data_IF_173971237921
#
_entry.id   IF_173971237921
#
_cell.length_a   1.000
_cell.length_b   1.000
_cell.length_c   1.000
_cell.angle_alpha   90.00
_cell.angle_beta   90.00
_cell.angle_gamma   90.00
#
_symmetry.space_group_name_H-M   'P 1'
#
loop_
_entity.id
_entity.type
_entity.pdbx_description
1 polymer ?
#
# COMPACT_ATOMS: atom_id res chain seq x y z
N UNK A 1 16.35 -8.05 -73.01
CA UNK A 1 14.96 -7.82 -74.56
C UNK A 1 14.50 -9.37 -74.49
N UNK A 2 12.59 -8.59 -74.39
CA UNK A 2 11.50 -9.49 -74.33
C UNK A 2 11.14 -10.02 -72.83
N UNK A 3 10.18 -9.27 -72.63
CA UNK A 3 8.78 -8.97 -72.63
C UNK A 3 8.08 -10.32 -72.93
N UNK A 4 6.65 -11.06 -72.70
CA UNK A 4 6.01 -10.15 -71.63
C UNK A 4 4.83 -10.93 -70.92
N UNK A 5 3.86 -10.59 -70.19
CA UNK A 5 2.73 -10.76 -69.35
C UNK A 5 2.94 -11.00 -67.87
N UNK A 6 2.43 -11.00 -67.13
CA UNK A 6 1.04 -9.92 -66.95
C UNK A 6 -0.31 -10.24 -66.73
N UNK A 7 -0.75 -10.08 -64.66
CA UNK A 7 -1.61 -9.75 -64.53
C UNK A 7 -1.48 -9.94 -62.95
N UNK A 8 -1.95 -8.56 -62.21
CA UNK A 8 -2.81 -9.07 -60.84
C UNK A 8 -3.76 -8.29 -60.69
N UNK A 9 -4.53 -8.49 -60.04
CA UNK A 9 -4.94 -7.25 -59.17
C UNK A 9 -5.53 -7.98 -57.51
N UNK A 10 -5.40 -6.68 -57.19
CA UNK A 10 -6.29 -6.80 -55.26
C UNK A 10 -6.32 -7.68 -54.34
N UNK A 11 -5.87 -6.82 -52.72
CA UNK A 11 -6.22 -6.61 -52.01
C UNK A 11 -7.71 -6.40 -51.55
N UNK A 12 -8.19 -7.81 -50.00
CA UNK A 12 -9.36 -7.05 -49.50
C UNK A 12 -9.28 -7.97 -47.93
N UNK A 13 -10.21 -7.04 -46.79
CA UNK A 13 -9.57 -7.59 -45.80
C UNK A 13 -10.56 -9.05 -44.99
N UNK A 14 -9.26 -9.79 -44.13
CA UNK A 14 -10.39 -10.93 -43.31
C UNK A 14 -10.60 -10.07 -42.01
N UNK A 15 -11.99 -10.11 -42.00
CA UNK A 15 -13.11 -10.03 -40.94
C UNK A 15 -12.88 -10.81 -40.20
N UNK A 16 -12.85 -10.41 -38.92
CA UNK A 16 -13.83 -11.18 -37.60
C UNK A 16 -14.98 -11.93 -37.81
N UNK A 17 -15.20 -13.01 -36.76
CA UNK A 17 -16.72 -13.91 -37.08
C UNK A 17 -16.67 -15.24 -37.74
N UNK A 18 -16.15 -15.98 -37.83
CA UNK A 18 -16.61 -17.23 -37.91
C UNK A 18 -16.61 -18.55 -37.36
N UNK A 19 -15.76 -18.42 -35.89
CA UNK A 19 -15.59 -20.05 -35.29
C UNK A 19 -16.26 -19.56 -33.96
N UNK A 20 -17.86 -20.00 -33.72
CA UNK A 20 -18.72 -20.80 -32.66
C UNK A 20 -19.94 -21.31 -33.25
N UNK A 21 -19.69 -21.87 -33.99
CA UNK A 21 -21.57 -22.63 -34.35
C UNK A 21 -21.23 -23.88 -34.64
N UNK A 22 -20.34 -25.19 -33.50
CA UNK A 22 -20.03 -26.53 -33.74
C UNK A 22 -20.31 -27.43 -32.33
N UNK A 23 -21.37 -27.05 -31.25
CA UNK A 23 -21.00 -28.01 -30.07
C UNK A 23 -22.70 -28.03 -29.63
N UNK A 24 -23.32 -28.43 -30.18
CA UNK A 24 -25.22 -28.09 -29.47
C UNK A 24 -26.37 -28.97 -30.15
N UNK A 25 -25.31 -30.48 -30.36
CA UNK A 25 -26.07 -31.34 -30.32
C UNK A 25 -25.72 -32.83 -30.04
N UNK A 26 -25.85 -33.12 -28.37
CA UNK A 26 -25.55 -34.71 -27.86
C UNK A 26 -25.90 -34.92 -26.26
N UNK A 27 -26.96 -34.84 -26.22
CA UNK A 27 -27.60 -35.26 -24.39
C UNK A 27 -28.85 -35.15 -24.36
N UNK A 28 -29.45 -35.98 -24.51
CA UNK A 28 -31.20 -36.10 -24.30
C UNK A 28 -31.60 -37.43 -23.49
N UNK A 29 -31.82 -37.31 -22.14
CA UNK A 29 -32.57 -37.68 -21.13
C UNK A 29 -33.43 -36.87 -19.90
N UNK A 30 -34.49 -37.78 -19.35
CA UNK A 30 -35.33 -36.89 -19.71
C UNK A 30 -35.99 -36.60 -17.82
N UNK A 31 -36.92 -35.25 -18.14
CA UNK A 31 -37.77 -34.44 -16.78
C UNK A 31 -38.62 -35.83 -16.19
N UNK A 32 -38.59 -35.98 -14.79
CA UNK A 32 -39.93 -36.57 -14.40
C UNK A 32 -40.10 -35.75 -13.32
N UNK A 33 -41.47 -35.26 -12.71
CA UNK A 33 -42.15 -34.55 -12.36
C UNK A 33 -42.51 -35.33 -11.38
N UNK A 34 -42.73 -34.23 -9.53
CA UNK A 34 -43.09 -34.76 -8.44
C UNK A 34 -43.73 -33.84 -8.34
N UNK A 35 -44.81 -33.47 -8.17
CA UNK A 35 -45.70 -32.82 -7.20
C UNK A 35 -45.69 -32.76 -5.90
N UNK A 36 -45.71 -31.47 -4.85
CA UNK A 36 -47.12 -31.05 -4.27
C UNK A 36 -46.86 -29.59 -4.27
N UNK A 37 -47.95 -29.70 -3.56
CA UNK A 37 -48.54 -28.21 -3.85
C UNK A 37 -48.74 -27.25 -2.21
N UNK A 38 -48.81 -26.11 -1.99
CA UNK A 38 -48.55 -25.28 -1.07
C UNK A 38 -50.00 -25.17 0.33
N UNK A 39 -49.32 -25.05 1.63
CA UNK A 39 -50.40 -23.96 2.08
C UNK A 39 -50.07 -23.05 2.60
N UNK A 40 -51.19 -21.56 2.83
CA UNK A 40 -50.97 -20.08 2.97
C UNK A 40 -50.99 -19.92 4.28
N UNK A 41 -50.52 -19.12 4.88
CA UNK A 41 -51.06 -18.63 5.87
C UNK A 41 -50.63 -16.71 5.66
N UNK A 42 -51.65 -15.92 5.60
CA UNK A 42 -51.00 -14.81 5.87
C UNK A 42 -51.46 -13.81 7.03
N UNK A 43 -50.55 -12.58 7.39
CA UNK A 43 -50.90 -11.27 7.70
C UNK A 43 -50.40 -10.46 7.71
N UNK A 44 -50.51 -9.21 7.39
CA UNK A 44 -49.95 -7.96 6.98
C UNK A 44 -49.51 -7.22 8.40
N UNK A 45 -48.71 -6.15 7.74
CA UNK A 45 -47.58 -4.90 8.73
C UNK A 45 -48.65 -3.68 8.72
N UNK A 46 -48.48 -2.75 9.57
CA UNK A 46 -47.80 -1.62 9.83
C UNK A 46 -49.00 -1.02 10.72
N UNK A 47 -47.94 -0.21 11.59
CA UNK A 47 -48.29 1.41 12.33
C UNK A 47 -49.37 1.72 12.90
N UNK A 48 -48.77 2.65 14.19
CA UNK A 48 -49.01 3.59 14.19
C UNK A 48 -48.96 4.27 15.45
N UNK A 49 -47.91 5.30 15.85
CA UNK A 49 -47.36 5.78 16.96
C UNK A 49 -48.26 7.39 17.46
N UNK A 50 -48.63 7.36 18.89
CA UNK A 50 -48.94 8.67 19.35
C UNK A 50 -48.74 8.52 21.49
N UNK A 51 -48.50 9.74 21.49
CA UNK A 51 -47.85 9.92 23.14
C UNK A 51 -48.99 11.28 23.11
N UNK A 52 -48.70 12.29 24.01
CA UNK A 52 -48.06 11.85 25.60
C UNK A 52 -49.21 12.12 26.40
N UNK A 53 -48.75 12.00 28.02
CA UNK A 53 -48.77 12.73 29.06
C UNK A 53 -48.13 12.63 30.60
N UNK A 54 -48.01 13.19 31.66
CA UNK A 54 -48.06 13.28 32.86
C UNK A 54 -47.63 11.94 33.95
N UNK A 55 -46.47 12.72 34.90
CA UNK A 55 -46.00 12.50 36.05
C UNK A 55 -47.70 12.60 36.79
N UNK A 56 -47.38 11.75 38.12
CA UNK A 56 -46.08 11.19 39.26
C UNK A 56 -46.54 10.38 39.82
N UNK A 57 -45.64 9.54 40.76
CA UNK A 57 -45.88 9.18 42.04
C UNK A 57 -44.44 8.75 42.70
N UNK A 58 -44.05 8.96 43.57
CA UNK A 58 -42.94 8.03 44.59
C UNK A 58 -43.58 7.19 45.51
N UNK A 59 -42.82 5.97 46.02
CA UNK A 59 -41.98 6.08 47.05
C UNK A 59 -41.00 5.10 47.01
N UNK A 60 -40.16 5.21 48.32
CA UNK A 60 -39.08 4.89 49.33
C UNK A 60 -37.96 3.59 48.42
N UNK A 61 -36.59 3.30 49.88
CA UNK A 61 -35.94 2.97 50.00
C UNK A 61 -35.39 1.75 49.43
N UNK A 62 -34.39 0.84 49.79
CA UNK A 62 -33.17 1.35 50.33
C UNK A 62 -32.02 0.44 49.10
N UNK A 63 -30.74 1.44 49.36
CA UNK A 63 -29.74 0.64 48.90
C UNK A 63 -28.56 -0.08 49.63
N UNK A 64 -27.79 -1.15 49.08
CA UNK A 64 -26.69 -2.07 49.68
C UNK A 64 -25.60 -1.79 49.38
N UNK A 65 -25.00 -1.42 50.46
CA UNK A 65 -23.64 -2.06 51.03
C UNK A 65 -22.51 -1.84 49.91
N UNK A 66 -21.40 -0.74 50.27
CA UNK A 66 -19.59 -0.37 49.85
C UNK A 66 -19.20 -1.41 50.44
N UNK A 67 -18.24 -2.27 49.71
CA UNK A 67 -16.99 -3.01 50.36
C UNK A 67 -15.80 -2.19 49.85
N UNK A 68 -15.24 -1.43 51.15
CA UNK A 68 -13.80 -0.80 51.18
C UNK A 68 -12.82 -1.72 50.29
N UNK A 69 -11.75 -1.92 49.62
CA UNK A 69 -10.87 -2.32 49.29
C UNK A 69 -9.53 -1.46 49.64
N UNK A 70 -8.93 -2.27 50.76
CA UNK A 70 -7.69 -1.60 51.52
C UNK A 70 -6.32 -1.95 50.33
N UNK A 71 -5.87 -0.78 49.69
CA UNK A 71 -4.90 -1.76 48.68
C UNK A 71 -3.34 -0.86 49.97
N UNK A 72 -2.53 -1.78 50.45
CA UNK A 72 -1.78 -2.27 51.59
C UNK A 72 -0.11 -1.62 50.35
N UNK A 73 0.21 -0.32 50.69
CA UNK A 73 1.54 0.22 49.87
C UNK A 73 2.77 -0.28 50.65
N UNK A 74 3.32 -1.03 50.05
CA UNK A 74 4.53 -1.69 50.46
C UNK A 74 5.58 -0.33 50.08
N UNK A 75 6.27 0.29 51.02
CA UNK A 75 7.59 0.70 51.16
C UNK A 75 8.68 0.33 51.66
N UNK A 76 9.52 -0.12 49.84
CA UNK A 76 10.70 -0.90 49.89
C UNK A 76 11.64 0.01 49.55
N UNK A 77 12.28 1.05 50.72
CA UNK A 77 13.51 1.54 50.72
C UNK A 77 14.81 0.86 49.67
N UNK A 78 15.37 1.50 49.24
CA UNK A 78 16.93 0.57 48.41
C UNK A 78 17.76 2.03 47.90
N UNK A 79 18.39 2.33 48.30
CA UNK A 79 19.03 3.47 47.86
C UNK A 79 20.29 3.33 47.01
N UNK A 80 20.84 4.22 46.54
CA UNK A 80 22.17 4.87 46.06
C UNK A 80 22.75 3.54 44.56
N UNK A 81 21.97 4.10 43.62
CA UNK A 81 22.11 4.24 42.42
C UNK A 81 22.22 5.53 41.52
N UNK A 82 22.85 6.43 41.63
CA UNK A 82 22.47 7.89 41.24
C UNK A 82 22.73 8.12 39.60
N UNK A 83 22.09 7.32 38.82
CA UNK A 83 22.44 7.83 37.34
C UNK A 83 21.40 8.88 37.33
N UNK A 84 21.97 10.12 37.32
CA UNK A 84 21.36 11.22 37.14
C UNK A 84 20.14 11.35 36.04
N UNK A 85 18.93 10.97 36.35
CA UNK A 85 17.71 11.30 35.71
C UNK A 85 17.72 12.16 34.72
N UNK A 86 18.14 12.07 33.71
CA UNK A 86 17.94 12.98 32.55
C UNK A 86 17.03 13.21 32.08
N UNK A 87 16.11 14.75 32.38
CA UNK A 87 14.75 15.04 31.77
C UNK A 87 14.76 15.31 30.40
N UNK A 88 14.19 14.00 29.85
CA UNK A 88 13.88 14.02 28.18
C UNK A 88 12.42 14.69 27.58
N UNK A 89 12.66 15.33 27.05
CA UNK A 89 11.50 15.99 26.41
C UNK A 89 10.18 15.04 26.29
N UNK A 90 10.65 13.68 25.40
CA UNK A 90 9.79 12.70 25.74
C UNK A 90 10.50 11.44 25.61
N UNK A 91 9.65 10.29 26.79
CA UNK A 91 10.00 9.18 26.24
C UNK A 91 10.26 8.48 25.23
N UNK A 92 9.44 8.43 24.18
CA UNK A 92 9.44 7.94 22.73
C UNK A 92 9.55 9.19 21.81
N UNK A 93 10.83 9.17 20.98
CA UNK A 93 10.30 10.06 19.31
C UNK A 93 10.33 9.36 18.44
N UNK A 94 9.83 9.33 17.53
CA UNK A 94 9.61 8.85 16.38
C UNK A 94 9.78 9.30 15.13
N UNK A 95 10.28 8.96 14.12
CA UNK A 95 10.66 9.51 12.86
C UNK A 95 10.34 8.92 11.97
N UNK A 96 9.37 9.42 11.11
CA UNK A 96 8.41 8.82 9.85
C UNK A 96 6.88 8.37 10.38
N UNK A 97 6.21 8.81 10.06
CA UNK A 97 4.38 8.87 10.55
C UNK A 97 3.98 7.66 9.60
N UNK A 98 4.92 6.75 8.81
CA UNK A 98 4.73 5.51 8.79
C UNK A 98 3.50 4.48 9.77
N UNK A 99 3.62 3.21 8.73
CA UNK A 99 2.68 2.16 9.72
C UNK A 99 3.17 1.67 11.04
N UNK A 100 4.46 1.65 10.96
CA UNK A 100 5.35 1.07 12.23
C UNK A 100 4.93 2.10 13.28
N UNK A 101 5.82 3.64 12.53
CA UNK A 101 5.96 4.61 13.85
C UNK A 101 4.73 4.95 14.48
N UNK A 102 3.41 5.52 13.70
CA UNK A 102 1.61 5.16 13.54
C UNK A 102 1.55 4.67 14.56
N UNK A 103 1.73 2.78 14.61
CA UNK A 103 1.70 2.10 15.78
C UNK A 103 2.40 1.93 17.10
N UNK A 104 3.06 2.23 17.09
CA UNK A 104 4.65 2.33 17.86
C UNK A 104 4.03 3.62 18.79
N UNK A 105 3.72 4.73 18.26
CA UNK A 105 3.65 5.95 19.16
C UNK A 105 2.96 5.70 20.10
N UNK A 106 1.67 5.49 19.02
CA UNK A 106 0.00 5.38 19.54
C UNK A 106 0.28 4.14 20.93
N UNK A 107 0.70 2.87 20.71
CA UNK A 107 0.81 2.02 21.83
C UNK A 107 1.78 2.25 23.03
N UNK A 108 3.21 3.37 22.42
CA UNK A 108 3.85 3.45 23.76
C UNK A 108 3.17 4.37 24.75
N UNK A 109 2.26 5.56 24.03
CA UNK A 109 1.45 6.42 25.07
C UNK A 109 0.66 5.34 25.76
N UNK A 110 -0.35 4.62 24.90
CA UNK A 110 -1.43 3.68 26.00
C UNK A 110 -0.55 2.93 27.21
N UNK A 111 0.63 2.85 27.08
CA UNK A 111 1.52 2.12 28.05
C UNK A 111 2.12 3.21 29.50
N UNK A 112 1.52 4.81 28.64
CA UNK A 112 1.64 5.78 29.71
C UNK A 112 2.83 6.64 29.50
N UNK A 113 3.54 6.01 28.18
CA UNK A 113 5.03 7.03 28.09
C UNK A 113 4.33 8.69 26.85
N UNK A 114 5.53 9.13 27.62
CA UNK A 114 5.70 10.82 26.47
C UNK A 114 5.95 10.56 25.25
N UNK A 115 5.09 10.60 24.31
CA UNK A 115 5.78 10.28 22.61
C UNK A 115 5.49 10.99 21.77
N UNK A 116 6.33 11.49 21.09
CA UNK A 116 6.06 12.66 19.81
C UNK A 116 6.62 11.60 18.38
N UNK A 117 5.85 12.04 17.03
CA UNK A 117 6.71 11.89 16.03
C UNK A 117 6.99 12.62 15.08
N UNK A 118 7.60 12.95 14.63
CA UNK A 118 7.63 13.88 13.08
C UNK A 118 7.48 12.86 11.62
N UNK A 119 7.15 13.67 10.61
CA UNK A 119 6.91 13.64 9.43
C UNK A 119 7.03 14.55 8.65
N UNK A 120 7.41 14.80 7.23
CA UNK A 120 7.07 15.63 6.49
C UNK A 120 5.99 16.11 5.91
N UNK A 121 5.69 17.66 5.55
CA UNK A 121 4.38 18.42 4.59
C UNK A 121 3.88 16.94 3.83
N UNK A 122 2.92 17.21 3.90
CA UNK A 122 1.86 16.39 3.01
C UNK A 122 1.97 16.81 1.57
N UNK A 123 2.36 15.85 0.60
CA UNK A 123 2.14 16.03 -0.81
C UNK A 123 1.46 14.44 -1.69
N UNK A 124 1.10 14.29 -2.54
CA UNK A 124 1.11 12.90 -3.42
C UNK A 124 2.02 12.50 -3.81
N UNK A 125 2.68 12.54 -4.20
CA UNK A 125 4.47 12.49 -4.28
C UNK A 125 5.66 12.41 -3.49
N UNK A 126 6.27 11.45 -3.36
CA UNK A 126 6.95 11.87 -2.22
C UNK A 126 8.02 12.58 -2.56
N UNK A 127 9.05 12.88 -1.83
CA UNK A 127 10.29 13.78 -1.86
C UNK A 127 11.35 14.28 -0.94
N UNK A 128 12.82 14.37 -1.06
CA UNK A 128 13.24 14.99 0.24
C UNK A 128 12.83 15.71 1.63
N UNK A 129 12.08 16.24 0.69
CA UNK A 129 11.12 17.59 1.47
C UNK A 129 9.65 17.47 1.85
N UNK A 130 8.78 16.65 1.13
CA UNK A 130 7.72 16.15 1.29
C UNK A 130 7.24 14.62 1.38
N UNK A 131 6.27 14.46 2.32
CA UNK A 131 6.02 13.26 2.54
C UNK A 131 4.44 13.20 3.72
N UNK A 132 4.02 13.45 4.02
CA UNK A 132 3.04 13.63 4.69
C UNK A 132 2.44 12.43 5.65
N UNK A 133 1.80 12.60 6.76
CA UNK A 133 0.91 12.14 7.68
C UNK A 133 0.42 10.70 6.84
N UNK A 134 0.90 9.14 7.47
CA UNK A 134 0.49 8.29 7.35
C UNK A 134 1.94 7.74 6.22
N UNK A 135 2.33 8.59 5.59
CA UNK A 135 3.24 8.37 4.26
C UNK A 135 2.50 6.99 3.52
N UNK A 136 3.15 5.73 3.92
CA UNK A 136 2.82 4.32 2.97
C UNK A 136 2.11 3.85 4.79
N UNK A 137 0.72 4.01 4.81
CA UNK A 137 -0.33 3.57 6.17
C UNK A 137 -1.22 5.06 6.52
N UNK A 138 -2.62 4.03 7.21
CA UNK A 138 -3.38 3.25 7.58
C UNK A 138 -4.73 3.65 7.37
N UNK A 139 -6.00 2.75 7.78
CA UNK A 139 -7.32 3.31 8.30
C UNK A 139 -7.84 2.33 9.44
N UNK A 140 -8.83 2.89 10.52
CA UNK A 140 -8.98 2.45 11.17
C UNK A 140 -10.61 1.14 11.39
N UNK A 141 -10.74 0.28 12.45
CA UNK A 141 -12.08 -0.40 12.61
C UNK A 141 -11.64 -1.71 11.74
N UNK A 142 -10.80 -2.75 12.51
CA UNK A 142 -10.96 -4.44 12.19
C UNK A 142 -10.39 -5.28 11.07
N UNK A 143 -9.67 -5.26 11.66
CA UNK A 143 -8.17 -6.46 11.40
C UNK A 143 -7.50 -6.21 9.35
N UNK A 144 -6.43 -6.38 9.49
CA UNK A 144 -5.92 -5.75 7.63
C UNK A 144 -5.43 -4.11 7.50
N UNK A 145 -4.60 -3.51 7.98
CA UNK A 145 -4.45 -2.21 7.55
C UNK A 145 -2.58 -2.12 6.95
N UNK A 146 -3.26 -1.24 5.92
CA UNK A 146 -2.15 -1.34 4.95
C UNK A 146 -1.63 0.72 4.66
N UNK A 147 -0.99 0.36 3.42
CA UNK A 147 -0.29 1.77 2.65
C UNK A 147 -1.38 2.92 2.51
N UNK A 148 -1.10 4.38 3.06
CA UNK A 148 -2.08 5.04 2.20
C UNK A 148 -1.83 6.29 1.67
N UNK A 149 -0.57 6.70 1.52
CA UNK A 149 -0.68 7.97 0.16
C UNK A 149 -0.06 7.21 -1.17
N UNK A 150 0.54 6.22 -1.13
CA UNK A 150 1.34 5.80 -2.07
C UNK A 150 1.99 4.43 -2.14
N UNK A 151 0.70 3.46 -2.53
CA UNK A 151 0.26 2.33 -2.56
C UNK A 151 -0.66 1.59 -2.00
N UNK A 152 -1.10 0.65 -0.89
CA UNK A 152 -2.15 -0.38 -1.04
C UNK A 152 -3.44 0.14 -1.24
N UNK A 153 -3.96 1.19 -0.21
CA UNK A 153 -5.15 1.97 -0.58
C UNK A 153 -5.58 2.71 -1.94
N UNK A 154 -4.62 3.44 -2.34
CA UNK A 154 -4.94 4.16 -4.08
C UNK A 154 -4.40 3.38 -5.18
N UNK A 155 -3.61 2.33 -5.00
CA UNK A 155 -3.62 1.23 -5.58
C UNK A 155 -4.71 -0.14 -5.43
N UNK A 156 -5.42 -0.19 -4.60
CA UNK A 156 -6.77 -1.13 -4.44
C UNK A 156 -7.66 0.02 -4.87
N UNK A 157 -7.97 1.02 -4.65
CA UNK A 157 -9.45 1.86 -5.36
C UNK A 157 -8.68 1.46 -7.20
N UNK A 158 -7.79 2.03 -7.30
CA UNK A 158 -7.28 1.67 -9.19
C UNK A 158 -7.77 0.10 -9.62
N UNK A 159 -6.94 -0.81 -8.41
CA UNK A 159 -7.87 -2.10 -9.07
C UNK A 159 -8.99 -2.90 -8.98
N UNK A 160 -9.77 -1.59 -8.20
CA UNK A 160 -11.19 -1.92 -8.34
C UNK A 160 -11.95 -1.31 -9.51
N UNK A 161 -11.35 0.27 -9.48
CA UNK A 161 -11.45 0.52 -10.97
C UNK A 161 -11.66 0.03 -12.53
N UNK A 162 -10.23 -1.23 -12.40
CA UNK A 162 -9.58 -1.24 -13.66
C UNK A 162 -10.38 -2.94 -14.24
N UNK A 163 -11.06 -3.56 -12.59
CA UNK A 163 -12.30 -4.34 -12.76
C UNK A 163 -13.78 -4.25 -13.71
N UNK A 164 -13.97 -3.18 -13.14
CA UNK A 164 -15.24 -3.03 -14.12
C UNK A 164 -15.61 -3.36 -15.60
N UNK A 165 -14.26 -2.60 -16.20
CA UNK A 165 -14.30 -2.67 -17.71
C UNK A 165 -13.90 -4.64 -18.02
N UNK A 166 -13.97 -5.60 -17.38
CA UNK A 166 -14.20 -6.80 -17.33
C UNK A 166 -15.74 -7.52 -17.05
N UNK A 167 -16.02 -6.89 -15.88
CA UNK A 167 -17.35 -7.22 -15.34
C UNK A 167 -18.42 -6.91 -16.03
N UNK A 168 -18.13 -5.55 -17.18
CA UNK A 168 -19.25 -5.34 -17.67
C UNK A 168 -19.09 -6.45 -19.10
N UNK A 169 -17.64 -6.58 -19.82
CA UNK A 169 -17.94 -7.60 -20.78
C UNK A 169 -18.64 -8.99 -20.15
N UNK A 170 -18.27 -9.32 -19.32
CA UNK A 170 -19.11 -10.67 -18.45
C UNK A 170 -20.33 -10.52 -18.47
N UNK A 171 -20.89 -9.67 -18.48
CA UNK A 171 -22.64 -9.52 -18.08
C UNK A 171 -23.24 -9.55 -18.65
N UNK A 172 -22.91 -9.80 -19.86
CA UNK A 172 -23.61 -9.89 -21.29
C UNK A 172 -23.67 -11.25 -21.01
N UNK A 173 -22.87 -12.34 -20.80
CA UNK A 173 -23.54 -13.55 -20.38
C UNK A 173 -24.44 -13.97 -19.35
N UNK A 174 -24.66 -13.37 -18.73
CA UNK A 174 -25.96 -12.90 -17.71
C UNK A 174 -27.08 -12.21 -18.31
N UNK A 175 -27.13 -12.08 -19.72
CA UNK A 175 -28.53 -11.56 -20.14
C UNK A 175 -28.03 -9.84 -20.21
N UNK A 176 -27.09 -9.54 -19.81
CA UNK A 176 -27.31 -7.86 -19.53
C UNK A 176 -26.86 -7.11 -21.14
N UNK A 177 -27.48 -5.99 -21.56
CA UNK A 177 -27.34 -5.90 -22.87
C UNK A 177 -27.47 -4.29 -22.77
N UNK A 178 -26.58 -2.98 -23.14
CA UNK A 178 -26.12 -2.04 -23.57
C UNK A 178 -26.53 -1.34 -24.94
N UNK A 179 -27.16 -0.01 -24.58
CA UNK A 179 -27.02 0.53 -26.46
C UNK A 179 -25.41 1.32 -26.17
N UNK A 180 -24.28 1.60 -25.24
CA UNK A 180 -23.17 1.87 -25.77
C UNK A 180 -22.33 0.97 -24.43
N UNK A 181 -21.36 0.96 -24.91
CA UNK A 181 -19.69 0.56 -24.05
C UNK A 181 -19.72 1.52 -22.79
N UNK A 182 -19.93 1.68 -21.21
CA UNK A 182 -19.84 2.66 -20.57
C UNK A 182 -18.03 3.25 -20.05
N UNK A 183 -18.24 4.75 -20.76
CA UNK A 183 -17.19 5.14 -20.26
C UNK A 183 -16.29 5.48 -19.44
N UNK A 184 -14.92 5.34 -19.18
CA UNK A 184 -14.53 5.47 -18.16
C UNK A 184 -13.65 6.97 -17.76
N UNK A 185 -14.37 7.80 -16.65
CA UNK A 185 -13.38 9.46 -16.91
C UNK A 185 -11.76 9.16 -15.80
N UNK A 186 -10.70 9.13 -16.01
CA UNK A 186 -9.73 8.69 -15.24
C UNK A 186 -10.13 10.52 -14.22
N UNK A 187 -10.45 11.43 -14.83
CA UNK A 187 -10.31 12.33 -13.57
C UNK A 187 -11.45 12.49 -12.35
N UNK A 188 -12.40 12.05 -12.46
CA UNK A 188 -13.24 11.89 -11.35
C UNK A 188 -12.76 10.59 -10.50
N UNK A 189 -11.96 9.29 -11.59
CA UNK A 189 -11.76 8.62 -10.69
C UNK A 189 -10.14 8.74 -9.80
N UNK A 190 -9.73 9.66 -10.65
CA UNK A 190 -8.21 10.67 -9.28
C UNK A 190 -8.50 11.59 -8.66
N UNK A 191 -9.73 12.20 -9.02
CA UNK A 191 -10.41 13.26 -7.67
C UNK A 191 -11.10 12.29 -6.70
N UNK A 192 -11.83 11.44 -6.79
CA UNK A 192 -12.40 10.72 -5.43
C UNK A 192 -11.56 9.72 -5.34
N UNK A 193 -10.66 9.46 -5.77
CA UNK A 193 -9.09 8.88 -4.91
C UNK A 193 -8.43 9.52 -4.01
N UNK A 194 -7.93 10.93 -4.57
CA UNK A 194 -7.01 11.92 -3.39
C UNK A 194 -8.28 12.16 -2.23
N UNK A 195 -9.63 12.38 -2.73
CA UNK A 195 -10.90 12.98 -1.84
C UNK A 195 -10.66 11.43 -0.13
N UNK A 196 -10.79 10.84 -0.75
CA UNK A 196 -10.77 9.69 0.41
C UNK A 196 -9.20 9.62 1.19
N UNK A 197 -7.83 9.86 0.50
CA UNK A 197 -6.64 9.95 0.75
C UNK A 197 -6.66 11.03 1.52
N UNK A 198 -7.30 12.42 1.35
CA UNK A 198 -7.04 13.43 2.37
C UNK A 198 -7.79 13.02 3.67
N UNK A 199 -9.39 12.60 3.47
CA UNK A 199 -10.36 12.09 4.89
C UNK A 199 -9.53 11.04 5.49
N UNK A 200 -8.92 10.18 4.75
CA UNK A 200 -7.80 9.38 5.35
C UNK A 200 -6.73 9.87 6.60
N UNK A 201 -6.20 11.00 5.64
CA UNK A 201 -4.82 12.03 6.51
C UNK A 201 -5.20 12.20 7.38
N UNK A 202 -6.78 13.24 7.85
CA UNK A 202 -7.47 13.52 9.08
C UNK A 202 -7.88 12.84 9.87
N UNK A 203 -8.12 11.71 9.35
CA UNK A 203 -8.28 10.30 10.95
C UNK A 203 -6.94 10.00 11.18
N UNK A 204 -5.77 10.11 10.38
CA UNK A 204 -4.66 9.78 10.82
C UNK A 204 -4.04 10.70 12.24
N UNK A 205 -4.44 12.35 11.57
CA UNK A 205 -3.91 13.23 12.57
C UNK A 205 -4.96 13.43 13.77
N UNK A 206 -6.14 12.99 14.01
CA UNK A 206 -6.81 12.53 14.56
C UNK A 206 -6.29 11.35 15.87
N UNK A 207 -6.07 9.93 15.10
CA UNK A 207 -5.81 9.45 16.22
C UNK A 207 -4.41 9.32 17.20
N UNK A 208 -3.73 9.92 16.71
CA UNK A 208 -2.25 10.47 17.09
C UNK A 208 -2.98 11.62 18.24
N UNK A 209 -3.49 12.48 17.61
CA UNK A 209 -4.12 13.31 18.82
C UNK A 209 -4.55 12.82 19.83
N UNK A 210 -5.99 11.80 19.33
CA UNK A 210 -6.47 11.16 21.20
C UNK A 210 -5.70 10.11 21.62
N UNK A 211 -4.28 10.03 21.10
CA UNK A 211 -3.50 8.98 22.21
C UNK A 211 -2.70 10.19 22.98
N UNK A 212 -2.69 11.02 23.04
CA UNK A 212 -1.85 12.25 23.22
C UNK A 212 -0.23 12.55 22.54
N UNK A 213 -0.03 11.49 21.62
CA UNK A 213 1.08 11.65 20.34
C UNK A 213 1.08 13.18 19.98
N UNK A 214 2.20 13.86 20.12
CA UNK A 214 2.25 15.23 19.26
C UNK A 214 2.96 14.69 18.29
N UNK A 215 2.36 14.98 17.26
CA UNK A 215 3.00 15.54 15.77
C UNK A 215 3.47 16.30 15.51
N UNK A 216 4.51 16.15 15.26
CA UNK A 216 5.05 17.37 14.73
C UNK A 216 5.64 17.28 13.04
N UNK A 217 5.47 18.40 12.30
CA UNK A 217 5.67 18.93 11.03
C UNK A 217 7.63 18.99 10.23
N UNK A 218 7.87 18.07 9.96
CA UNK A 218 9.36 18.63 9.49
C UNK A 218 10.24 17.38 9.12
N UNK A 219 11.52 17.54 8.69
CA UNK A 219 12.42 16.67 8.59
C UNK A 219 13.24 16.05 9.83
N UNK A 220 13.02 14.63 10.20
CA UNK A 220 13.53 14.38 11.77
C UNK A 220 15.03 14.12 11.12
N UNK A 221 15.91 14.64 11.96
CA UNK A 221 17.62 14.18 11.79
C UNK A 221 18.04 13.61 12.98
N UNK A 222 18.57 12.52 13.25
CA UNK A 222 19.19 12.38 14.86
C UNK A 222 20.52 13.34 14.93
N UNK A 223 21.26 13.91 15.78
CA UNK A 223 22.14 14.32 15.92
C UNK A 223 23.28 13.89 17.31
N UNK A 224 22.48 13.29 18.10
CA UNK A 224 23.29 12.46 18.89
C UNK A 224 22.12 11.27 19.38
N UNK A 225 22.49 9.97 20.27
CA UNK A 225 21.84 8.84 20.20
C UNK A 225 20.46 9.32 21.14
N UNK A 226 20.32 10.11 21.56
CA UNK A 226 19.07 10.83 22.10
C UNK A 226 18.04 12.41 21.61
N UNK A 227 18.91 12.92 20.95
CA UNK A 227 18.39 14.22 20.23
C UNK A 227 18.01 13.92 18.70
N UNK A 228 16.95 14.03 18.53
CA UNK A 228 16.54 14.40 16.66
C UNK A 228 16.17 16.13 16.60
N UNK A 229 16.62 16.47 15.65
CA UNK A 229 16.78 17.54 14.81
C UNK A 229 15.54 17.82 14.19
N UNK A 230 14.18 18.78 14.01
CA UNK A 230 13.59 18.76 12.71
C UNK A 230 13.48 20.03 12.58
N UNK A 231 13.90 20.46 11.97
CA UNK A 231 14.01 22.06 10.29
C UNK A 231 14.90 23.09 11.60
N UNK A 232 15.59 22.52 12.55
CA UNK A 232 16.91 23.53 13.05
C UNK A 232 16.34 23.34 14.83
N UNK A 233 14.90 22.91 15.36
CA UNK A 233 14.57 22.53 16.64
C UNK A 233 14.87 21.37 17.53
N UNK A 234 15.76 21.14 18.27
CA UNK A 234 16.07 19.91 18.86
C UNK A 234 15.12 19.75 19.70
N UNK A 235 14.95 18.23 19.98
CA UNK A 235 14.07 17.35 20.95
C UNK A 235 14.89 16.49 21.40
N UNK A 236 14.54 16.55 22.64
CA UNK A 236 15.39 14.99 23.43
C UNK A 236 14.85 14.25 23.93
N UNK A 237 15.20 12.80 23.45
CA UNK A 237 14.17 11.45 23.58
C UNK A 237 14.85 10.44 24.28
N UNK A 238 14.17 9.47 25.08
CA UNK A 238 14.41 8.43 25.82
C UNK A 238 15.31 7.09 25.00
N UNK A 239 14.24 7.06 23.94
CA UNK A 239 14.22 6.32 23.14
C UNK A 239 13.96 7.32 21.45
N UNK A 240 14.51 6.66 20.58
CA UNK A 240 14.20 7.05 19.10
C UNK A 240 13.88 5.86 18.59
N UNK A 241 12.89 6.35 17.54
CA UNK A 241 12.27 4.98 16.68
C UNK A 241 12.07 5.52 15.52
N UNK A 242 13.15 4.92 14.15
CA UNK A 242 13.11 4.94 13.13
C UNK A 242 12.12 3.99 11.98
N UNK A 243 10.66 4.86 11.78
CA UNK A 243 9.74 4.52 10.72
C UNK A 243 9.74 4.73 9.54
N UNK A 244 10.78 5.50 8.63
CA UNK A 244 10.94 6.21 7.64
C UNK A 244 10.74 5.06 6.07
N UNK A 245 10.57 4.41 6.58
CA UNK A 245 10.03 3.38 5.27
C UNK A 245 11.16 3.07 4.41
N UNK A 246 10.97 3.05 2.82
CA UNK A 246 11.97 3.13 1.84
C UNK A 246 11.06 3.89 0.66
N UNK A 247 11.99 4.13 -0.39
CA UNK A 247 11.66 4.87 -1.68
C UNK A 247 11.55 4.07 -2.67
N UNK A 248 10.81 4.55 -4.36
CA UNK A 248 11.05 3.56 -5.69
C UNK A 248 12.74 4.00 -5.79
N UNK A 249 13.24 2.95 -6.77
CA UNK A 249 14.19 2.58 -7.44
C UNK A 249 14.20 3.09 -8.99
N UNK A 250 14.78 3.90 -9.21
CA UNK A 250 15.00 4.12 -10.64
C UNK A 250 16.68 3.88 -10.88
N UNK A 251 16.90 3.04 -11.82
CA UNK A 251 18.43 2.88 -11.89
C UNK A 251 18.97 4.07 -13.02
N UNK A 252 20.58 4.11 -12.56
CA UNK A 252 20.90 5.36 -13.71
C UNK A 252 21.07 4.69 -15.14
N UNK A 253 20.23 5.28 -15.42
CA UNK A 253 20.39 5.18 -17.21
C UNK A 253 19.89 6.08 -18.14
N UNK A 254 20.60 6.48 -19.04
CA UNK A 254 20.18 7.98 -19.61
C UNK A 254 19.13 8.15 -20.06
N UNK A 255 18.19 9.30 -19.68
CA UNK A 255 16.63 9.26 -20.00
C UNK A 255 16.10 9.19 -18.79
N UNK A 256 16.62 8.67 -17.43
CA UNK A 256 15.73 8.45 -16.67
C UNK A 256 15.16 9.46 -16.17
N UNK A 257 15.32 10.49 -16.02
CA UNK A 257 14.51 11.93 -16.40
C UNK A 257 13.11 11.78 -17.03
N UNK A 258 12.87 10.63 -17.71
CA UNK A 258 11.61 10.74 -18.14
C UNK A 258 10.88 9.69 -17.74
N UNK A 259 11.37 8.92 -16.58
CA UNK A 259 10.74 7.90 -16.14
C UNK A 259 9.97 8.33 -14.96
N UNK A 260 8.49 7.64 -15.16
CA UNK A 260 7.50 7.63 -13.90
C UNK A 260 8.43 6.22 -12.75
N UNK A 261 7.70 6.42 -11.39
CA UNK A 261 7.97 5.43 -10.65
C UNK A 261 6.35 5.19 -9.90
N UNK A 262 6.33 4.29 -9.16
CA UNK A 262 4.61 4.13 -8.24
C UNK A 262 4.46 5.23 -7.58
N UNK A 263 5.24 5.74 -7.44
CA UNK A 263 4.18 7.01 -6.48
C UNK A 263 3.93 8.27 -7.87
N UNK A 264 4.58 8.78 -8.57
CA UNK A 264 3.49 9.76 -9.32
C UNK A 264 3.21 8.34 -9.94
N UNK A 265 3.02 7.28 -10.73
CA UNK A 265 1.63 6.76 -11.47
C UNK A 265 0.81 6.08 -10.59
N UNK A 266 0.14 6.64 -8.85
CA UNK A 266 -0.39 6.68 -8.84
C UNK A 266 -1.39 8.20 -8.34
N UNK A 267 -0.36 9.14 -9.13
CA UNK A 267 -1.32 10.61 -9.09
C UNK A 267 -1.26 11.37 -10.97
N UNK A 268 -1.28 10.15 -11.81
CA UNK A 268 -0.78 10.79 -13.22
C UNK A 268 -2.16 12.08 -13.66
N UNK A 269 -1.99 13.09 -14.28
CA UNK A 269 -2.64 13.93 -14.49
C UNK A 269 -3.85 13.48 -15.73
N UNK A 270 -3.29 12.42 -16.67
CA UNK A 270 -3.71 11.86 -17.89
C UNK A 270 -4.11 10.08 -17.80
N UNK A 271 -4.79 9.26 -17.85
CA UNK A 271 -4.80 7.71 -18.29
C UNK A 271 -3.55 7.87 -19.28
N UNK A 272 -2.43 6.56 -19.45
CA UNK A 272 -1.44 6.90 -20.58
C UNK A 272 -2.58 5.78 -21.37
N UNK A 273 -1.88 6.10 -22.24
CA UNK A 273 -2.23 5.53 -23.97
C UNK A 273 -1.78 4.54 -24.13
N UNK A 274 -0.23 4.38 -24.22
CA UNK A 274 0.39 3.02 -24.24
C UNK A 274 1.60 3.56 -22.90
N UNK A 275 2.07 2.28 -22.34
CA UNK A 275 2.60 1.90 -21.07
C UNK A 275 3.94 1.09 -21.02
N UNK A 276 4.93 1.33 -20.59
CA UNK A 276 5.89 0.44 -20.46
C UNK A 276 6.02 0.21 -19.01
N UNK A 277 6.66 -0.56 -18.41
CA UNK A 277 6.71 -1.20 -17.36
C UNK A 277 7.63 -1.95 -16.95
N UNK A 278 8.47 -1.33 -16.23
CA UNK A 278 10.10 -2.42 -16.07
C UNK A 278 10.04 -2.52 -14.49
N UNK A 279 9.79 -4.08 -14.58
CA UNK A 279 10.25 -4.89 -13.43
C UNK A 279 9.18 -5.85 -13.33
N UNK A 280 9.37 -7.03 -12.72
CA UNK A 280 9.01 -8.21 -12.68
C UNK A 280 8.30 -8.32 -10.96
N UNK A 281 8.33 -7.49 -10.12
CA UNK A 281 7.64 -7.51 -8.96
C UNK A 281 6.30 -7.39 -8.64
N UNK A 282 5.45 -7.52 -7.43
CA UNK A 282 3.72 -7.84 -7.61
C UNK A 282 3.99 -6.39 -7.83
N UNK A 283 4.28 -4.97 -7.43
CA UNK A 283 4.11 -3.79 -7.85
C UNK A 283 3.98 -3.53 -9.33
N UNK A 284 4.74 -4.08 -10.12
CA UNK A 284 4.74 -3.84 -11.64
C UNK A 284 3.49 -4.95 -12.42
N UNK A 285 2.86 -5.72 -12.20
CA UNK A 285 2.05 -6.72 -12.25
C UNK A 285 0.76 -6.18 -11.76
N UNK A 286 0.68 -5.73 -10.89
CA UNK A 286 -0.36 -4.92 -9.92
C UNK A 286 -0.55 -3.85 -10.96
N UNK A 287 0.25 -2.68 -11.59
CA UNK A 287 -0.24 -1.57 -12.25
C UNK A 287 -0.42 -1.84 -13.50
N UNK A 288 0.71 -3.27 -14.25
CA UNK A 288 0.35 -3.85 -15.33
C UNK A 288 -1.27 -4.19 -16.00
N UNK A 289 -1.77 -4.89 -14.26
CA UNK A 289 -3.14 -5.23 -14.74
C UNK A 289 -4.02 -3.93 -14.29
N UNK A 290 -3.99 -2.73 -13.34
CA UNK A 290 -4.98 -1.68 -13.74
C UNK A 290 -4.92 -1.08 -14.70
N UNK A 291 -3.53 -0.59 -15.26
CA UNK A 291 -3.74 -0.05 -16.94
C UNK A 291 -4.43 -0.47 -18.04
N UNK A 292 -4.11 -1.99 -17.63
CA UNK A 292 -4.72 -2.65 -18.78
C UNK A 292 -6.54 -3.05 -19.01
N UNK A 293 -6.40 -3.14 -17.59
CA UNK A 293 -8.23 -3.23 -17.15
C UNK A 293 -8.83 -2.09 -17.35
N UNK A 294 -7.86 -0.74 -17.34
CA UNK A 294 -8.30 0.45 -17.96
C UNK A 294 -8.14 0.77 -19.69
N UNK A 295 -7.64 -0.02 -20.37
CA UNK A 295 -7.99 -0.16 -21.68
C UNK A 295 -6.29 0.45 -22.38
N UNK A 296 -5.51 -0.04 -21.50
CA UNK A 296 -4.01 1.04 -22.14
C UNK A 296 -3.64 0.06 -22.64
N UNK A 297 -2.39 0.22 -23.91
CA UNK A 297 -1.66 -1.04 -24.06
C UNK A 297 -0.57 -0.90 -23.30
N UNK A 298 -0.43 -2.10 -22.57
CA UNK A 298 0.53 -2.20 -21.71
C UNK A 298 1.65 -2.95 -22.31
N UNK A 299 3.18 -2.52 -21.89
CA UNK A 299 4.20 -3.51 -21.91
C UNK A 299 5.17 -3.60 -20.54
N UNK A 300 5.13 -4.96 -20.69
CA UNK A 300 5.65 -5.18 -18.89
C UNK A 300 7.56 -5.89 -19.95
N UNK A 301 8.45 -5.09 -18.92
CA UNK A 301 9.91 -5.62 -19.48
C UNK A 301 10.58 -6.27 -18.24
N UNK A 302 10.94 -7.31 -18.46
CA UNK A 302 11.53 -8.33 -16.94
C UNK A 302 13.24 -8.59 -17.71
N UNK A 303 14.14 -8.52 -16.64
CA UNK A 303 15.34 -9.24 -17.44
C UNK A 303 15.40 -10.80 -16.91
N UNK A 304 14.55 -10.89 -16.44
CA UNK A 304 14.64 -12.75 -16.10
C UNK A 304 13.80 -13.28 -17.04
N UNK A 305 13.26 -14.55 -16.85
CA UNK A 305 12.77 -15.53 -17.53
C UNK A 305 10.70 -15.50 -17.43
N UNK A 306 10.66 -15.31 -15.92
CA UNK A 306 9.45 -15.40 -15.28
C UNK A 306 9.28 -14.03 -14.25
N UNK A 307 8.18 -13.45 -13.85
CA UNK A 307 7.65 -12.92 -13.03
C UNK A 307 7.83 -13.02 -12.04
N UNK A 308 7.22 -12.78 -10.74
CA UNK A 308 7.26 -13.04 -9.43
C UNK A 308 7.91 -13.80 -8.27
N UNK A 309 9.73 -13.27 -8.95
CA UNK A 309 10.66 -14.50 -8.37
C UNK A 309 10.62 -14.27 -6.57
N UNK A 310 10.37 -15.54 -6.05
CA UNK A 310 10.17 -16.04 -4.71
C UNK A 310 9.44 -16.36 -4.48
N UNK A 311 7.98 -16.14 -5.86
CA UNK A 311 6.74 -17.00 -5.48
C UNK A 311 7.04 -18.71 -6.27
N UNK A 312 5.99 -19.52 -6.16
CA UNK A 312 5.92 -20.71 -6.83
C UNK A 312 5.51 -20.25 -8.15
N UNK A 313 6.76 -21.86 -8.83
CA UNK A 313 6.93 -21.79 -10.30
C UNK A 313 5.51 -21.93 -11.15
N UNK A 314 4.58 -22.89 -10.67
CA UNK A 314 3.46 -22.63 -11.50
C UNK A 314 2.19 -21.85 -11.45
N UNK A 315 2.24 -21.10 -10.42
CA UNK A 315 1.48 -20.23 -9.88
C UNK A 315 2.62 -19.04 -11.41
N UNK A 316 3.79 -18.49 -10.80
CA UNK A 316 4.20 -17.93 -11.88
C UNK A 316 4.18 -17.82 -13.06
N UNK A 317 3.49 -19.16 -13.65
CA UNK A 317 3.44 -19.49 -15.11
C UNK A 317 2.29 -19.19 -15.70
N UNK A 318 1.01 -19.81 -14.82
CA UNK A 318 -0.08 -19.25 -14.86
C UNK A 318 -0.37 -18.12 -14.75
N UNK A 319 0.26 -17.04 -13.89
CA UNK A 319 -0.13 -15.75 -13.84
C UNK A 319 0.28 -14.56 -15.00
N UNK A 320 1.86 -15.82 -15.73
CA UNK A 320 2.23 -15.01 -16.83
C UNK A 320 0.88 -14.95 -17.87
N UNK A 321 0.74 -16.05 -18.13
CA UNK A 321 -0.04 -16.57 -19.32
C UNK A 321 -1.41 -16.12 -18.98
N UNK A 322 -2.00 -16.23 -17.74
CA UNK A 322 -3.35 -15.09 -18.23
C UNK A 322 -3.59 -13.96 -18.23
N UNK A 323 -2.36 -12.95 -17.83
CA UNK A 323 -2.34 -11.69 -17.67
C UNK A 323 -1.61 -11.10 -19.43
N UNK A 324 -1.10 -12.59 -20.21
CA UNK A 324 -0.75 -12.25 -22.05
C UNK A 324 -2.16 -12.37 -22.11
N UNK A 325 -2.86 -13.59 -21.91
CA UNK A 325 -4.28 -13.78 -22.85
C UNK A 325 -5.14 -11.97 -22.74
N UNK A 326 -5.05 -11.70 -21.60
CA UNK A 326 -5.71 -10.27 -21.46
C UNK A 326 -5.23 -8.95 -22.06
N UNK A 327 -3.85 -9.15 -22.97
CA UNK A 327 -3.29 -8.42 -23.74
C UNK A 327 -2.05 -7.59 -23.35
N UNK A 328 -1.88 -8.24 -22.43
CA UNK A 328 -0.13 -7.54 -21.43
C UNK A 328 0.61 -8.73 -22.62
N UNK A 329 2.10 -7.26 -22.53
CA UNK A 329 2.89 -7.68 -23.81
C UNK A 329 4.01 -7.89 -22.88
N UNK A 330 4.49 -9.10 -22.64
CA UNK A 330 5.99 -9.47 -21.55
C UNK A 330 6.64 -9.26 -22.77
N UNK A 331 7.94 -8.63 -22.14
CA UNK A 331 9.28 -8.77 -22.86
C UNK A 331 10.39 -9.24 -21.90
N UNK A 332 10.69 -10.20 -22.22
CA UNK A 332 11.51 -11.32 -21.09
C UNK A 332 12.71 -11.46 -21.37
N UNK A 333 13.95 -11.53 -20.71
CA UNK A 333 14.99 -11.64 -20.57
C UNK A 333 15.40 -10.16 -21.17
N UNK A 334 14.74 -9.35 -21.09
CA UNK A 334 14.87 -7.65 -22.12
C UNK A 334 14.71 -7.11 -21.03
N UNK A 335 16.40 -5.79 -20.72
CA UNK A 335 16.52 -5.18 -19.97
C UNK A 335 16.77 -3.57 -20.49
N UNK A 336 16.00 -2.46 -19.60
CA UNK A 336 16.55 -1.37 -20.27
C UNK A 336 17.70 -0.71 -20.50
N UNK A 337 18.25 0.19 -21.51
CA UNK A 337 19.29 0.85 -21.80
C UNK A 337 19.11 2.36 -21.81
N UNK A 338 18.50 3.09 -22.26
CA UNK A 338 18.25 4.49 -22.02
C UNK A 338 16.52 4.42 -22.31
N UNK A 339 16.10 5.90 -22.04
CA UNK A 339 14.83 6.56 -22.45
C UNK A 339 15.16 7.56 -23.41
N UNK A 340 14.65 7.50 -24.39
CA UNK A 340 14.59 8.54 -25.50
C UNK A 340 12.86 9.43 -25.32
N UNK A 341 13.18 10.75 -25.60
CA UNK A 341 11.82 11.61 -26.09
C UNK A 341 11.82 11.71 -27.19
N UNK A 342 10.68 11.29 -27.97
CA UNK A 342 10.52 11.96 -29.32
C UNK A 342 10.49 13.58 -29.45
N UNK A 343 10.22 14.03 -30.67
CA UNK A 343 9.62 15.56 -31.14
C UNK A 343 8.41 15.44 -30.85
N UNK A 344 7.64 14.46 -30.83
CA UNK A 344 5.95 14.56 -31.08
C UNK A 344 5.46 14.54 -29.12
N UNK A 345 6.94 14.20 -28.16
CA UNK A 345 6.47 14.66 -26.82
C UNK A 345 6.60 12.34 -26.24
N UNK A 346 6.46 11.82 -27.35
CA UNK A 346 6.48 10.09 -27.20
C UNK A 346 7.59 9.79 -26.45
N UNK A 347 7.95 8.66 -25.89
CA UNK A 347 8.93 7.68 -25.26
C UNK A 347 9.23 6.58 -26.05
N UNK A 348 10.57 6.60 -26.39
CA UNK A 348 11.22 5.15 -26.91
C UNK A 348 12.02 4.50 -25.71
N UNK A 349 11.61 3.62 -26.07
CA UNK A 349 12.83 2.51 -24.45
C UNK A 349 13.55 1.85 -25.42
N UNK A 350 14.83 1.80 -25.18
CA UNK A 350 15.91 1.55 -25.68
C UNK A 350 16.21 -0.02 -25.02
N UNK A 351 16.35 -0.88 -25.55
CA UNK A 351 16.67 -2.38 -24.35
C UNK A 351 17.95 -2.68 -24.86
N UNK A 352 18.34 -3.89 -24.46
CA UNK A 352 19.23 -4.76 -24.93
C UNK A 352 18.83 -5.61 -26.33
N UNK A 353 18.32 -5.73 -26.65
CA UNK A 353 17.38 -6.44 -27.75
C UNK A 353 16.66 -5.26 -28.73
N UNK A 354 16.45 -4.17 -28.37
CA UNK A 354 15.83 -3.29 -29.71
C UNK A 354 15.88 -1.74 -29.47
N UNK A 355 14.86 -1.05 -30.05
CA UNK A 355 14.45 -0.30 -28.94
C UNK A 355 12.40 -0.12 -29.80
N UNK A 356 11.52 0.32 -28.89
CA UNK A 356 10.28 0.39 -28.80
C UNK A 356 9.54 1.59 -28.71
N UNK A 357 8.94 2.37 -29.67
CA UNK A 357 8.35 3.09 -29.44
C UNK A 357 7.18 3.59 -29.19
N UNK A 358 6.95 5.09 -28.83
CA UNK A 358 5.51 5.63 -28.73
C UNK A 358 4.64 5.07 -27.39
N UNK A 359 5.54 4.96 -26.41
CA UNK A 359 4.85 4.73 -25.40
C UNK A 359 4.92 6.26 -24.75
N UNK A 360 3.55 7.01 -24.21
CA UNK A 360 3.25 7.79 -23.06
C UNK A 360 3.40 8.17 -21.88
N UNK A 361 4.42 6.73 -21.43
CA UNK A 361 4.96 6.81 -20.42
C UNK A 361 5.39 6.05 -20.33
N UNK A 362 6.98 5.78 -19.31
CA UNK A 362 8.03 4.98 -18.86
C UNK A 362 7.83 4.41 -17.47
N UNK A 363 7.37 3.64 -16.37
CA UNK A 363 7.18 3.21 -15.49
C UNK A 363 8.46 2.66 -14.74
N UNK A 364 9.28 2.79 -14.00
CA UNK A 364 9.89 2.05 -12.98
C UNK A 364 9.62 0.91 -11.79
N UNK A 365 9.14 -0.05 -11.74
CA UNK A 365 8.93 -1.07 -10.39
C UNK A 365 9.92 -1.98 -10.31
N UNK A 366 11.15 -1.48 -10.56
CA UNK A 366 12.49 -2.34 -10.65
C UNK A 366 13.38 -2.65 -8.58
N UNK A 367 12.18 -2.10 -7.59
CA UNK A 367 12.51 -2.37 -6.32
C UNK A 367 12.26 -0.93 -5.72
N UNK A 368 12.65 -1.18 -4.40
CA UNK A 368 12.43 -0.41 -3.59
C UNK A 368 14.00 0.13 -2.69
N UNK A 369 14.36 0.92 -2.40
CA UNK A 369 15.37 1.05 -1.24
C UNK A 369 14.93 1.88 0.26
N UNK A 370 15.69 1.38 1.23
CA UNK A 370 15.64 2.09 2.15
C UNK A 370 15.55 3.30 2.49
N UNK A 371 14.85 4.31 2.91
CA UNK A 371 14.97 5.92 3.53
C UNK A 371 15.86 6.30 4.17
N UNK A 372 17.32 6.14 4.20
CA UNK A 372 18.09 6.34 5.38
C UNK A 372 19.26 7.67 5.05
N UNK A 373 18.82 8.08 3.36
CA UNK A 373 19.96 9.29 3.66
C UNK A 373 20.17 10.60 4.40
N UNK A 374 20.95 11.31 4.88
CA UNK A 374 21.34 12.31 5.25
C UNK A 374 19.92 12.56 6.64
N UNK A 375 20.29 11.15 7.41
CA UNK A 375 19.64 10.99 8.34
C UNK A 375 20.79 11.13 10.21
N UNK A 376 21.95 11.29 9.77
CA UNK A 376 22.44 11.49 10.88
C UNK A 376 22.79 10.04 11.56
N UNK A 377 22.91 8.65 11.07
CA UNK A 377 22.66 7.34 11.43
C UNK A 377 23.93 7.13 11.08
N UNK A 378 24.99 7.54 10.53
CA UNK A 378 26.58 6.92 10.38
C UNK A 378 27.12 7.51 11.41
N UNK A 379 26.79 9.11 11.17
CA UNK A 379 27.33 9.85 12.24
C UNK A 379 27.36 9.21 13.94
N UNK A 380 26.07 9.06 13.72
CA UNK A 380 25.64 8.57 15.40
C UNK A 380 26.04 6.90 15.67
N UNK A 381 26.64 6.15 14.54
CA UNK A 381 27.01 4.96 15.02
C UNK A 381 26.02 3.87 15.05
N UNK A 382 25.00 4.22 14.23
CA UNK A 382 24.06 2.95 13.35
C UNK A 382 24.24 2.41 12.39
N UNK A 383 24.98 1.17 12.79
CA UNK A 383 25.04 0.45 11.19
C UNK A 383 23.85 0.22 10.33
N UNK A 384 24.89 0.44 9.05
CA UNK A 384 23.82 0.26 7.98
C UNK A 384 24.38 -0.82 7.36
N UNK A 385 23.83 -1.67 5.99
CA UNK A 385 24.05 -2.61 5.40
C UNK A 385 24.21 -2.14 3.69
N UNK A 386 24.78 -2.90 3.27
CA UNK A 386 25.31 -1.98 1.88
C UNK A 386 24.39 -1.55 0.93
N UNK A 387 22.96 -2.45 1.08
CA UNK A 387 21.90 -1.67 0.71
C UNK A 387 20.95 -0.62 0.98
N UNK A 388 21.40 0.24 2.32
CA UNK A 388 21.32 1.52 2.64
C UNK A 388 20.55 0.97 3.71
N UNK A 389 19.84 -0.67 4.34
CA UNK A 389 18.72 -0.81 5.49
C UNK A 389 19.63 -0.94 6.71
N UNK A 390 18.78 -0.31 7.90
CA UNK A 390 19.32 0.15 9.05
C UNK A 390 19.43 -1.72 9.73
N UNK A 391 20.78 -2.19 10.49
CA UNK A 391 21.06 -3.15 10.52
C UNK A 391 20.14 -3.27 12.61
N UNK A 392 19.33 -4.15 12.29
CA UNK A 392 18.79 -4.40 13.60
C UNK A 392 18.82 -5.73 14.78
N UNK A 393 18.53 -6.08 15.30
CA UNK A 393 18.87 -7.29 16.50
C UNK A 393 17.02 -7.75 16.41
N UNK A 394 17.27 -9.12 16.77
CA UNK A 394 15.79 -9.64 16.84
C UNK A 394 14.64 -8.83 17.44
N UNK A 395 14.70 -7.92 18.43
CA UNK A 395 14.31 -7.21 19.17
C UNK A 395 13.80 -5.56 18.10
N UNK A 396 14.55 -5.60 17.32
CA UNK A 396 14.35 -4.44 16.47
C UNK A 396 15.12 -2.97 17.24
N UNK A 397 15.97 -3.57 17.88
CA UNK A 397 17.43 -2.51 18.48
C UNK A 397 18.15 -2.39 17.60
N UNK A 398 18.62 -0.95 17.35
CA UNK A 398 19.84 -0.94 16.41
C UNK A 398 21.04 -1.10 16.94
N UNK A 399 22.43 -0.54 16.08
CA UNK A 399 23.75 -0.78 17.10
C UNK A 399 23.70 0.14 17.92
N UNK A 400 22.85 1.24 18.29
CA UNK A 400 22.87 2.02 19.25
C UNK A 400 21.59 1.49 20.10
N UNK A 401 21.87 1.41 21.97
CA UNK A 401 20.66 1.11 22.53
C UNK A 401 19.85 1.91 22.75
N UNK A 402 20.02 3.19 22.49
CA UNK A 402 18.65 3.96 22.66
C UNK A 402 17.51 4.26 20.90
N UNK A 403 18.12 3.57 20.13
CA UNK A 403 17.74 4.20 18.54
C UNK A 403 17.41 2.65 18.57
N UNK A 404 15.63 2.28 17.54
CA UNK A 404 15.40 1.47 17.02
C UNK A 404 14.68 1.82 15.54
N UNK A 405 14.67 0.58 14.81
CA UNK A 405 13.89 0.96 13.88
C UNK A 405 13.19 -0.56 13.14
N UNK A 406 12.15 -0.19 12.28
CA UNK A 406 10.84 -0.84 12.00
C UNK A 406 10.42 -0.40 10.48
N UNK A 407 9.66 -1.51 10.33
CA UNK A 407 9.27 -1.91 9.02
C UNK A 407 10.26 -1.52 7.42
N UNK A 408 9.58 -1.11 6.36
CA UNK A 408 10.58 -1.03 5.23
C UNK A 408 12.53 -1.01 5.37
N UNK A 409 12.62 0.06 6.26
CA UNK A 409 14.02 0.39 6.62
C UNK A 409 14.86 -0.58 6.95
N UNK A 410 14.63 -1.61 7.37
CA UNK A 410 15.22 -2.51 8.11
C UNK A 410 15.39 -3.63 6.81
N UNK A 411 14.60 -3.30 5.96
CA UNK A 411 14.37 -4.15 4.69
C UNK A 411 14.06 -5.49 4.92
N UNK A 412 13.86 -6.09 5.90
CA UNK A 412 13.28 -7.11 6.56
C UNK A 412 12.50 -7.95 5.48
N UNK A 413 11.09 -7.69 5.84
CA UNK A 413 10.02 -7.91 4.94
C UNK A 413 8.84 -6.70 4.90
N UNK A 414 9.02 -6.56 3.53
CA UNK A 414 8.51 -4.78 3.44
C UNK A 414 6.89 -4.95 2.98
N UNK A 415 6.14 -5.26 4.37
CA UNK A 415 4.77 -5.39 4.03
C UNK A 415 4.26 -4.62 5.63
N UNK A 416 2.92 -4.24 5.18
CA UNK A 416 2.34 -2.88 6.05
C UNK A 416 2.20 -4.18 7.48
N UNK A 417 1.56 -5.27 7.05
CA UNK A 417 1.28 -6.48 8.28
C UNK A 417 2.35 -6.82 9.34
N UNK A 418 3.67 -6.94 8.74
CA UNK A 418 4.78 -7.02 9.19
C UNK A 418 5.48 -5.58 10.21
N UNK A 419 5.92 -4.42 9.23
CA UNK A 419 5.97 -3.23 10.00
C UNK A 419 4.85 -2.60 10.85
N UNK A 420 3.42 -3.54 11.33
CA UNK A 420 2.54 -3.06 12.51
C UNK A 420 3.21 -3.76 13.12
N UNK A 421 3.20 -4.97 13.11
CA UNK A 421 3.79 -6.28 13.76
C UNK A 421 5.17 -5.30 14.92
N UNK A 422 6.35 -5.55 14.02
CA UNK A 422 7.04 -4.73 14.43
C UNK A 422 7.05 -3.75 15.31
N UNK A 423 6.29 -3.01 14.85
CA UNK A 423 5.97 -1.26 15.89
C UNK A 423 5.28 -1.67 17.05
N UNK A 424 4.13 -2.64 17.11
CA UNK A 424 3.82 -3.23 18.22
C UNK A 424 4.38 -3.98 19.12
N UNK A 425 5.08 -4.70 18.75
CA UNK A 425 6.52 -5.29 19.47
C UNK A 425 7.07 -4.17 20.15
N UNK A 426 8.12 -3.85 19.48
CA UNK A 426 8.71 -2.37 19.87
C UNK A 426 8.37 -2.03 21.30
N UNK A 427 7.04 -1.63 20.84
CA UNK A 427 6.28 -0.02 21.95
C UNK A 427 6.03 -1.33 22.94
N UNK A 428 5.68 -2.60 23.16
CA UNK A 428 5.04 -3.81 24.28
C UNK A 428 6.59 -4.39 24.97
N UNK A 429 7.81 -4.45 24.41
CA UNK A 429 8.69 -4.49 24.75
C UNK A 429 9.75 -3.52 25.99
N UNK A 430 9.43 -2.15 24.73
CA UNK A 430 9.90 -1.18 25.68
C UNK A 430 9.45 -0.25 27.05
N UNK A 431 8.07 -0.10 26.47
CA UNK A 431 7.04 0.58 27.19
C UNK A 431 5.84 -0.49 28.12
N UNK A 432 5.61 -1.64 27.61
CA UNK A 432 4.87 -2.71 28.17
C UNK A 432 5.97 -3.57 29.23
N UNK A 433 7.09 -3.23 29.28
CA UNK A 433 8.04 -4.36 29.93
C UNK A 433 7.43 -5.97 29.84
N UNK A 434 7.23 -6.41 28.24
CA UNK A 434 7.08 -7.40 27.95
C UNK A 434 7.99 -7.86 26.56
N UNK A 435 9.21 -7.97 26.60
CA UNK A 435 10.07 -8.43 25.24
C UNK A 435 9.62 -9.77 24.60
N UNK A 436 8.58 -9.25 23.38
CA UNK A 436 8.30 -9.66 22.37
C UNK A 436 9.20 -9.40 21.43
N UNK A 437 9.51 -10.56 20.47
CA UNK A 437 10.12 -11.01 18.91
C UNK A 437 9.34 -10.94 17.79
N UNK A 438 9.17 -10.49 17.07
CA UNK A 438 7.95 -10.07 15.44
C UNK A 438 8.84 -11.15 15.36
N UNK A 439 7.37 -12.49 14.65
CA UNK A 439 7.30 -13.52 14.14
C UNK A 439 7.05 -13.28 12.61
N UNK A 440 8.52 -13.75 11.72
CA UNK A 440 8.11 -13.56 10.46
C UNK A 440 7.60 -14.82 9.65
N UNK A 441 7.54 -15.88 10.13
CA UNK A 441 7.24 -17.16 9.67
C UNK A 441 5.29 -17.22 9.48
N UNK A 442 5.55 -17.89 8.23
CA UNK A 442 3.86 -17.97 7.77
C UNK A 442 3.31 -16.87 6.87
N UNK A 443 4.06 -15.93 6.84
CA UNK A 443 3.27 -14.54 6.37
C UNK A 443 2.76 -14.22 5.20
N UNK A 444 1.32 -14.71 5.22
CA UNK A 444 0.24 -14.35 3.99
C UNK A 444 0.61 -13.11 2.95
N UNK A 445 0.83 -13.36 1.71
CA UNK A 445 0.44 -12.46 0.74
C UNK A 445 -0.39 -12.44 -0.57
N UNK A 446 -0.78 -11.62 -1.16
CA UNK A 446 -2.27 -11.32 -2.46
C UNK A 446 -1.34 -10.21 -3.37
N UNK A 447 -1.09 -10.86 -4.57
CA UNK A 447 -0.43 -9.83 -5.59
C UNK A 447 -2.01 -9.73 -6.60
N UNK A 448 -2.37 -8.46 -6.65
CA UNK A 448 -3.67 -8.14 -7.54
C UNK A 448 -3.39 -7.68 -8.76
N UNK A 449 -3.45 -8.77 -9.74
CA UNK A 449 -3.41 -8.13 -11.21
C UNK A 449 -4.46 -8.46 -11.83
#
# INVERSE_FOLDING_TARGET
MAATLGVSPTKLPISSYTVLHTLSHRLSLPFVLLHRRPHLSSSSSRAAARGPTTRPCSPLFPSPAGRRCFSVRSEQDNGAGDATAQSYDFDLFTIGAGSGGVRASRFAANYGASAAICELPFATISSEIAGGVGGTALFPKRWRLSCVLRGCVPKKLLVYASKYSHDFEESHGFGWNYEAEPKHDWSTLMANKNAELQRLTGIYKNILKNAGVQLIEGRGKIVDPHTVDVDGKLYSARHILISVGGRPFIPDIPGKEYAIDSDAALDLPTKPEKIAIIGGGYIALEFAGIFNGLKSDVHVFIRQKKVLRGFDEEVRDFIAEQMSLRGIQFHTEESPQAIVKSADGSLSLKTNRGAIDGFSHVMFATGRRPNTKNMGLEEVGVKLSSNGAIEVDEYSRTSVDSIWAVGDVTNRVNLTPVALMEGGSFAKSVFGNEPIKPDYRYETKVVEN
#
